data_IF_864026470455
#
_entry.id   IF_864026470455
#
_cell.length_a   1.000
_cell.length_b   1.000
_cell.length_c   1.000
_cell.angle_alpha   90.00
_cell.angle_beta   90.00
_cell.angle_gamma   90.00
#
_symmetry.space_group_name_H-M   'P 1'
#
loop_
_entity.id
_entity.type
_entity.pdbx_description
1 polymer ?
#
# COMPACT_ATOMS: atom_id res chain seq x y z
N UNK A 1 24.68 -6.09 13.90
CA UNK A 1 23.52 -6.37 13.34
C UNK A 1 22.76 -5.97 12.19
N UNK A 2 21.95 -6.93 11.50
CA UNK A 2 21.75 -6.52 9.99
C UNK A 2 20.51 -5.78 10.09
N UNK A 3 19.91 -4.53 9.75
CA UNK A 3 18.34 -4.33 9.89
C UNK A 3 18.10 -4.68 8.73
N UNK A 4 16.62 -4.91 8.21
CA UNK A 4 15.75 -4.97 7.33
C UNK A 4 14.78 -4.02 7.38
N UNK A 5 14.06 -3.27 6.50
CA UNK A 5 13.45 -2.34 6.51
C UNK A 5 12.34 -3.08 5.56
N UNK A 6 10.97 -3.07 6.42
CA UNK A 6 9.32 -3.00 5.51
C UNK A 6 8.53 -1.96 5.37
N UNK A 7 8.59 -2.34 4.06
CA UNK A 7 7.59 -1.28 3.27
C UNK A 7 6.10 -1.84 2.89
N UNK A 8 4.80 -1.54 3.41
CA UNK A 8 4.02 -1.81 3.73
C UNK A 8 3.23 -1.21 1.95
N UNK A 9 2.97 -1.88 1.12
CA UNK A 9 2.69 -1.15 -0.10
C UNK A 9 0.61 -1.45 0.66
N UNK A 10 -0.02 -0.43 0.66
CA UNK A 10 -1.27 -0.16 1.17
C UNK A 10 -2.06 0.33 -0.26
N UNK A 11 -1.63 1.58 -1.00
CA UNK A 11 -2.25 1.71 -2.19
C UNK A 11 -1.39 1.37 -3.43
N UNK A 12 -1.70 1.04 -4.46
CA UNK A 12 -1.43 1.17 -5.91
C UNK A 12 -1.88 2.18 -7.07
N UNK A 13 -3.29 2.54 -6.92
CA UNK A 13 -4.05 3.03 -7.87
C UNK A 13 -4.79 4.22 -7.04
N UNK A 14 -4.66 5.42 -6.97
CA UNK A 14 -6.08 6.48 -6.53
C UNK A 14 -7.34 6.61 -7.03
N UNK A 15 -7.53 5.41 -7.85
CA UNK A 15 -8.56 5.13 -9.09
C UNK A 15 -9.65 4.16 -8.22
N UNK A 16 -8.82 3.41 -7.40
CA UNK A 16 -9.62 1.93 -6.47
C UNK A 16 -10.29 2.98 -4.94
N UNK A 17 -9.56 4.04 -4.84
CA UNK A 17 -10.81 4.78 -3.98
C UNK A 17 -11.62 5.91 -4.00
N UNK A 18 -11.59 6.14 -5.40
CA UNK A 18 -12.75 6.84 -5.99
C UNK A 18 -14.17 5.98 -5.84
N UNK A 19 -14.44 4.66 -6.27
CA UNK A 19 -15.61 3.56 -6.27
C UNK A 19 -15.95 2.69 -4.46
N UNK A 20 -14.61 2.36 -4.04
CA UNK A 20 -14.74 1.16 -3.58
C UNK A 20 -15.07 1.75 -1.89
N UNK A 21 -14.37 2.62 -1.43
CA UNK A 21 -14.43 2.92 0.04
C UNK A 21 -14.67 4.68 0.16
N UNK A 22 -15.15 5.53 -1.23
CA UNK A 22 -15.32 6.65 -1.29
C UNK A 22 -14.57 8.08 -0.75
N UNK A 23 -13.19 7.64 -0.47
CA UNK A 23 -12.31 8.15 0.57
C UNK A 23 -12.15 9.83 -0.35
N UNK A 24 -11.91 9.38 -1.56
CA UNK A 24 -11.84 10.61 -2.95
C UNK A 24 -13.00 11.68 -2.70
N UNK A 25 -14.09 10.92 -2.73
CA UNK A 25 -15.10 11.71 -2.91
C UNK A 25 -15.21 12.48 -1.67
N UNK A 26 -15.27 12.14 -0.18
CA UNK A 26 -15.07 12.76 1.27
C UNK A 26 -13.90 13.80 1.54
N UNK A 27 -12.73 13.48 0.65
CA UNK A 27 -11.96 14.28 1.16
C UNK A 27 -12.24 15.67 0.15
N UNK A 28 -12.75 15.44 -1.33
CA UNK A 28 -13.48 16.71 -1.95
C UNK A 28 -14.55 17.52 -1.42
N UNK A 29 -15.08 16.91 -0.94
CA UNK A 29 -16.81 17.56 0.06
C UNK A 29 -15.68 17.86 1.11
N UNK A 30 -14.93 17.44 2.03
CA UNK A 30 -14.61 18.08 3.05
C UNK A 30 -13.71 19.08 2.94
N UNK A 31 -12.70 18.82 1.54
CA UNK A 31 -12.25 20.40 0.85
C UNK A 31 -12.48 21.41 0.93
N UNK A 32 -13.88 21.05 0.18
CA UNK A 32 -14.63 22.18 -0.22
C UNK A 32 -15.38 22.88 0.82
N UNK A 33 -15.59 22.32 2.03
CA UNK A 33 -15.81 23.02 3.43
C UNK A 33 -15.06 23.44 3.92
N UNK A 34 -13.76 23.20 3.85
CA UNK A 34 -12.78 23.81 4.43
C UNK A 34 -12.29 25.19 3.94
N UNK A 35 -12.24 24.90 1.80
CA UNK A 35 -12.52 26.27 1.60
C UNK A 35 -13.34 27.38 2.27
N UNK A 36 -14.76 27.29 2.15
CA UNK A 36 -15.45 27.52 2.16
C UNK A 36 -15.37 28.24 3.76
N UNK A 37 -14.71 27.54 4.57
CA UNK A 37 -14.67 27.92 6.14
C UNK A 37 -13.42 28.85 6.21
N UNK A 38 -12.39 29.22 4.98
CA UNK A 38 -11.20 29.87 5.22
C UNK A 38 -9.91 28.70 5.42
N UNK A 39 -10.56 27.94 5.94
CA UNK A 39 -9.31 27.28 6.62
C UNK A 39 -8.13 26.30 5.27
N UNK A 40 -8.36 26.60 4.71
CA UNK A 40 -7.50 25.45 3.07
C UNK A 40 -7.19 26.69 2.08
N UNK A 41 -5.81 27.02 1.55
CA UNK A 41 -6.11 27.99 0.44
C UNK A 41 -7.01 27.31 -0.96
N UNK A 42 -6.77 28.05 -1.65
CA UNK A 42 -7.47 27.93 -3.05
C UNK A 42 -6.72 26.91 -3.93
N UNK A 43 -5.34 27.07 -3.31
CA UNK A 43 -4.09 26.31 -4.31
C UNK A 43 -4.36 24.98 -3.61
N UNK A 44 -4.42 24.65 -1.76
CA UNK A 44 -4.46 23.51 -1.36
C UNK A 44 -5.95 22.87 -2.03
N UNK A 45 -7.06 23.05 -1.96
CA UNK A 45 -8.30 22.85 -2.56
C UNK A 45 -8.14 21.86 -3.58
N UNK A 46 -7.18 22.98 -5.48
CA UNK A 46 -7.62 22.35 -6.03
C UNK A 46 -6.14 21.48 -6.50
N UNK A 47 -5.47 21.46 -5.55
CA UNK A 47 -3.93 20.39 -5.33
C UNK A 47 -4.78 19.16 -5.01
N UNK A 48 -5.40 18.94 -4.00
CA UNK A 48 -6.76 17.63 -3.43
C UNK A 48 -7.37 17.22 -4.55
N UNK A 49 -8.36 18.34 -5.56
CA UNK A 49 -8.88 17.94 -5.96
C UNK A 49 -8.58 17.05 -7.66
N UNK A 50 -7.47 17.58 -8.13
CA UNK A 50 -6.32 17.03 -9.03
C UNK A 50 -5.35 15.76 -8.49
N UNK A 51 -5.78 15.25 -7.61
CA UNK A 51 -4.92 13.83 -6.53
C UNK A 51 -5.03 12.94 -7.73
N UNK A 52 -6.27 12.48 -8.30
CA UNK A 52 -6.12 11.32 -9.49
C UNK A 52 -5.51 11.57 -10.67
N UNK A 53 -5.25 12.75 -11.02
CA UNK A 53 -3.95 12.55 -12.02
C UNK A 53 -2.41 12.97 -11.94
N UNK A 54 -2.68 12.92 -10.62
CA UNK A 54 -0.84 12.99 -10.32
C UNK A 54 -0.58 11.32 -10.00
N UNK A 55 -1.46 10.81 -9.52
CA UNK A 55 -1.65 9.19 -9.08
C UNK A 55 -0.20 8.95 -7.88
N UNK A 56 0.29 10.05 -7.14
CA UNK A 56 1.13 10.46 -5.80
C UNK A 56 0.81 9.11 -4.76
N UNK A 57 -0.26 8.26 -4.95
CA UNK A 57 -0.37 7.11 -4.08
C UNK A 57 0.51 6.34 -3.81
N UNK A 58 0.88 5.84 -4.81
CA UNK A 58 1.77 4.59 -5.36
C UNK A 58 3.33 5.44 -5.17
N UNK A 59 4.23 5.65 -4.47
CA UNK A 59 5.39 5.62 -4.34
C UNK A 59 6.22 4.78 -3.90
N UNK A 60 6.08 3.58 -4.18
CA UNK A 60 6.67 2.28 -4.32
C UNK A 60 8.26 2.92 -5.10
N UNK A 61 8.19 3.05 -6.13
CA UNK A 61 9.45 3.45 -7.03
C UNK A 61 10.26 4.74 -6.56
N UNK A 62 9.72 5.69 -5.82
CA UNK A 62 10.53 6.58 -5.68
C UNK A 62 11.35 6.05 -4.18
N UNK A 63 10.34 4.94 -3.06
CA UNK A 63 11.40 4.31 -2.14
C UNK A 63 12.22 3.18 -2.49
N UNK A 64 11.90 2.79 -3.36
CA UNK A 64 12.90 1.80 -4.12
C UNK A 64 14.09 2.34 -4.56
N UNK A 65 13.97 3.37 -4.92
CA UNK A 65 15.20 4.04 -5.49
C UNK A 65 16.03 4.99 -4.55
N UNK A 66 15.18 5.38 -3.17
CA UNK A 66 15.94 6.34 -2.50
C UNK A 66 16.67 4.57 -1.30
N UNK A 67 16.41 3.69 -1.59
CA UNK A 67 16.77 2.45 -0.55
C UNK A 67 18.22 2.28 -1.38
N UNK A 68 17.68 1.59 -2.27
CA UNK A 68 18.88 1.32 -3.37
C UNK A 68 20.11 2.28 -3.32
N UNK A 69 19.94 3.77 -3.09
CA UNK A 69 21.06 4.91 -3.60
C UNK A 69 21.34 4.70 -1.86
N UNK A 70 20.87 4.33 -0.64
CA UNK A 70 21.18 4.43 0.52
C UNK A 70 22.19 2.98 0.91
N UNK A 71 21.94 1.79 0.27
CA UNK A 71 22.28 0.38 0.42
C UNK A 71 21.38 0.05 1.48
N UNK A 72 20.45 0.48 1.37
CA UNK A 72 18.89 -0.12 2.45
C UNK A 72 18.10 -1.54 2.22
N UNK A 73 18.99 -2.75 3.05
CA UNK A 73 18.44 -4.06 2.61
C UNK A 73 16.52 -3.79 2.70
N UNK A 74 15.79 -4.08 1.86
CA UNK A 74 14.14 -3.37 2.05
C UNK A 74 13.24 -4.39 1.55
N UNK A 75 12.54 -4.95 2.39
CA UNK A 75 11.05 -6.04 1.78
C UNK A 75 9.63 -5.12 1.66
N UNK A 76 9.39 -5.51 0.55
CA UNK A 76 7.85 -4.98 0.19
C UNK A 76 6.58 -5.95 0.52
N UNK A 77 5.91 -5.32 1.40
CA UNK A 77 4.30 -6.22 1.50
C UNK A 77 3.39 -5.38 1.05
N UNK A 78 2.75 -6.62 0.08
CA UNK A 78 1.64 -6.08 -0.85
C UNK A 78 0.38 -6.90 -0.03
N UNK A 79 -0.73 -6.19 0.39
CA UNK A 79 -1.70 -6.47 0.49
C UNK A 79 -3.34 -6.96 -0.16
N UNK A 80 -3.13 -8.26 0.06
CA UNK A 80 -3.67 -8.83 -0.93
C UNK A 80 -5.25 -9.56 -0.48
N UNK A 81 -5.93 -8.74 0.00
CA UNK A 81 -7.66 -8.81 0.24
C UNK A 81 -8.48 -7.71 0.50
N UNK A 82 -9.43 -8.52 0.04
CA UNK A 82 -10.96 -6.95 -0.11
C UNK A 82 -11.52 -6.64 1.36
N UNK A 83 -10.40 -6.47 2.18
CA UNK A 83 -11.54 -5.85 3.82
C UNK A 83 -10.53 -4.83 4.12
N UNK A 84 -11.05 -3.94 4.58
CA UNK A 84 -11.13 -2.35 4.81
C UNK A 84 -10.35 -1.41 4.22
N UNK A 85 -10.97 -1.64 2.55
CA UNK A 85 -10.40 -0.58 1.82
C UNK A 85 -9.36 -0.65 0.60
N UNK A 86 -7.88 -1.86 1.21
CA UNK A 86 -6.77 -1.90 1.05
C UNK A 86 -6.54 -2.61 -0.22
N UNK A 87 -7.46 -2.93 -0.98
CA UNK A 87 -7.92 -3.95 -2.00
C UNK A 87 -7.53 -3.27 -3.37
N UNK A 88 -6.17 -3.42 -3.67
CA UNK A 88 -5.87 -3.16 -5.31
C UNK A 88 -6.30 -5.01 -5.68
N UNK A 89 -6.74 -5.10 -6.87
CA UNK A 89 -6.43 -6.45 -7.72
C UNK A 89 -5.13 -7.23 -7.95
N UNK A 90 -4.89 -7.94 -7.80
CA UNK A 90 -3.96 -9.40 -8.21
C UNK A 90 -3.38 -8.63 -9.19
N UNK A 91 -3.95 -8.21 -10.26
CA UNK A 91 -3.53 -8.37 -11.60
C UNK A 91 -3.03 -6.76 -11.69
N UNK A 92 -3.18 -5.95 -10.65
CA UNK A 92 -2.40 -4.32 -10.43
C UNK A 92 -1.62 -4.66 -9.29
N UNK A 93 -1.37 -5.58 -8.87
CA UNK A 93 -0.61 -5.66 -7.94
C UNK A 93 1.14 -6.47 -8.62
N UNK A 94 0.84 -7.76 -9.57
CA UNK A 94 1.70 -8.29 -10.14
C UNK A 94 2.83 -7.55 -11.00
N UNK A 95 2.58 -6.32 -11.77
CA UNK A 95 3.71 -5.86 -12.28
C UNK A 95 4.69 -5.23 -11.27
N UNK A 96 3.88 -4.52 -10.18
CA UNK A 96 4.50 -3.75 -9.38
C UNK A 96 5.44 -4.59 -8.22
N UNK A 97 4.87 -6.01 -8.47
CA UNK A 97 6.02 -7.16 -7.27
C UNK A 97 6.63 -7.60 -8.64
N UNK A 98 6.11 -7.84 -9.36
CA UNK A 98 7.95 -8.02 -10.64
C UNK A 98 9.19 -7.18 -10.70
N UNK A 99 8.55 -5.82 -10.58
CA UNK A 99 9.20 -5.29 -10.56
C UNK A 99 10.33 -4.75 -9.73
N UNK A 100 9.66 -4.89 -8.27
CA UNK A 100 10.34 -4.73 -7.06
C UNK A 100 11.46 -6.03 -7.02
N UNK A 101 10.92 -7.11 -7.28
CA UNK A 101 12.11 -8.31 -7.12
C UNK A 101 13.31 -8.34 -8.16
N UNK A 102 12.58 -7.47 -9.38
CA UNK A 102 13.60 -7.41 -10.50
C UNK A 102 14.44 -6.03 -10.08
N UNK A 103 14.51 -4.95 -8.99
CA UNK A 103 15.26 -4.33 -8.70
C UNK A 103 15.81 -5.00 -7.24
N UNK A 104 16.00 -6.17 -6.97
CA UNK A 104 16.89 -6.74 -6.08
C UNK A 104 16.18 -6.68 -4.75
N UNK A 105 15.38 -6.51 -4.54
CA UNK A 105 14.25 -6.35 -3.51
C UNK A 105 13.65 -7.49 -3.15
N UNK A 106 13.36 -7.97 -1.84
CA UNK A 106 12.06 -9.13 -1.82
C UNK A 106 10.66 -8.31 -1.97
N UNK A 107 9.77 -9.27 -1.66
CA UNK A 107 8.44 -9.14 -1.78
C UNK A 107 7.91 -10.05 -0.85
N UNK A 108 6.90 -9.51 0.46
CA UNK A 108 5.49 -10.40 0.58
C UNK A 108 4.52 -10.31 0.43
N UNK A 109 3.48 -10.99 1.42
CA UNK A 109 2.56 -10.29 0.90
C UNK A 109 1.71 -10.43 2.40
N UNK A 110 1.51 -9.31 2.82
CA UNK A 110 0.73 -8.41 3.93
C UNK A 110 -1.00 -9.19 3.76
N UNK A 111 -1.17 -10.11 4.76
CA UNK A 111 -2.84 -10.64 4.99
C UNK A 111 -3.38 -9.96 5.82
N UNK A 112 -3.94 -9.02 5.90
CA UNK A 112 -4.93 -8.82 6.74
C UNK A 112 -6.57 -9.86 6.50
N UNK A 113 -6.38 -10.39 7.87
CA UNK A 113 -8.05 -11.64 7.94
C UNK A 113 -8.69 -10.29 8.77
N UNK A 114 -9.94 -9.93 8.16
CA UNK A 114 -10.86 -9.46 8.65
C UNK A 114 -12.26 -10.47 9.28
N UNK A 115 -12.02 -11.76 9.35
CA UNK A 115 -12.92 -12.25 9.59
C UNK A 115 -12.62 -12.76 11.07
N UNK A 116 -11.52 -12.40 11.40
CA UNK A 116 -11.32 -12.90 13.24
C UNK A 116 -10.96 -14.26 13.24
N UNK A 117 -10.73 -15.17 12.13
CA UNK A 117 -10.53 -16.76 12.57
C UNK A 117 -9.05 -16.66 12.69
N UNK A 118 -8.85 -17.29 13.94
CA UNK A 118 -7.62 -16.95 14.62
C UNK A 118 -6.72 -18.00 13.51
N UNK A 119 -5.90 -17.56 12.84
CA UNK A 119 -4.90 -18.38 11.97
C UNK A 119 -4.76 -19.38 12.10
N UNK A 120 -5.05 -20.46 11.65
CA UNK A 120 -4.05 -21.71 11.96
C UNK A 120 -2.99 -21.26 11.02
N UNK A 121 -1.81 -21.29 11.75
CA UNK A 121 -0.65 -21.43 11.07
C UNK A 121 0.25 -23.20 11.42
N UNK A 122 -0.25 -23.59 9.96
CA UNK A 122 0.08 -24.81 9.68
C UNK A 122 2.10 -24.33 9.74
N UNK A 123 2.38 -24.68 10.68
CA UNK A 123 3.66 -24.62 10.95
C UNK A 123 3.76 -26.29 10.31
N UNK A 124 4.73 -26.36 9.60
CA UNK A 124 5.20 -28.27 9.49
C UNK A 124 5.61 -28.20 11.24
N UNK A 125 4.84 -28.95 11.42
CA UNK A 125 5.90 -29.62 12.85
C UNK A 125 7.27 -30.49 11.94
N UNK A 126 8.13 -30.32 12.54
CA UNK A 126 9.32 -31.02 12.30
C UNK A 126 9.31 -32.30 12.87
N UNK A 127 9.45 -33.26 11.86
CA UNK A 127 9.03 -34.64 12.34
C UNK A 127 10.52 -34.87 13.22
N UNK A 128 9.60 -35.95 14.21
CA UNK A 128 10.79 -36.41 15.58
C UNK A 128 10.76 -37.49 15.11
N UNK A 129 12.65 -37.67 14.87
CA UNK A 129 12.99 -38.89 14.75
C UNK A 129 12.01 -40.06 15.81
N UNK A 130 11.78 -41.35 15.77
CA UNK A 130 10.74 -42.13 16.39
C UNK A 130 11.97 -42.77 17.04
N UNK A 131 11.85 -42.86 18.43
CA UNK A 131 12.69 -43.80 19.47
C UNK A 131 11.72 -45.05 19.08
#
# INVERSE_FOLDING_TARGET
>A
MKIIISHDVDHLDATDHLTKDLILPKLWVRSFLHLCAGKISFHTFWYRLTVLFHNRMNRTEEVMAFDKAHGIPSVFFFGMDNVLGMSYSQKKAKPVIEKVLSEVFDAGVHGVDAAGTPGRTSRPEPDRPGT
#
